data_IF_753212064498
#
_entry.id   IF_753212064498
#
_cell.length_a   1.000
_cell.length_b   1.000
_cell.length_c   1.000
_cell.angle_alpha   90.00
_cell.angle_beta   90.00
_cell.angle_gamma   90.00
#
_symmetry.space_group_name_H-M   'P 1'
#
loop_
_entity.id
_entity.type
_entity.pdbx_description
1 polymer ?
#
# COMPACT_ATOMS: atom_id res chain seq x y z
N UNK A 1 -4.54 24.16 -1.70
CA UNK A 1 -4.39 23.00 -2.01
C UNK A 1 -5.97 23.00 -2.86
N UNK A 2 -5.86 21.86 -4.13
CA UNK A 2 -7.03 21.53 -4.50
C UNK A 2 -8.50 21.33 -3.64
N UNK A 3 -9.83 21.92 -3.85
CA UNK A 3 -10.74 21.58 -2.90
C UNK A 3 -10.81 20.06 -2.69
N UNK A 4 -10.87 18.86 -4.04
CA UNK A 4 -11.38 17.85 -3.39
C UNK A 4 -9.97 17.15 -2.45
N UNK A 5 -8.43 17.62 -2.62
CA UNK A 5 -7.56 16.98 -2.02
C UNK A 5 -7.88 17.54 -0.20
N UNK A 6 -8.31 19.05 -0.20
CA UNK A 6 -9.06 19.17 0.98
C UNK A 6 -9.64 18.67 2.05
N UNK A 7 -11.07 18.06 1.20
CA UNK A 7 -12.38 17.29 1.70
C UNK A 7 -11.60 16.30 2.34
N UNK A 8 -10.80 15.42 1.54
CA UNK A 8 -10.30 13.69 1.46
C UNK A 8 -8.77 13.88 2.66
N UNK A 9 -8.44 15.16 2.96
CA UNK A 9 -7.57 15.20 3.83
C UNK A 9 -8.43 15.75 5.18
N UNK A 10 -9.94 16.20 5.74
CA UNK A 10 -10.70 16.24 6.15
C UNK A 10 -11.26 14.85 6.90
N UNK A 11 -11.14 13.66 6.03
CA UNK A 11 -11.19 12.49 6.48
C UNK A 11 -12.76 12.12 5.89
N UNK A 12 -13.70 13.28 5.38
CA UNK A 12 -14.90 12.59 4.85
C UNK A 12 -14.96 11.83 3.71
N UNK A 13 -14.33 11.98 3.10
CA UNK A 13 -14.41 10.70 1.75
C UNK A 13 -13.15 10.70 0.84
N UNK A 14 -13.39 9.99 -0.02
CA UNK A 14 -11.74 9.74 -1.18
C UNK A 14 -11.57 10.96 -1.92
N UNK A 15 -10.79 11.26 -2.32
CA UNK A 15 -11.03 12.82 -3.62
C UNK A 15 -11.36 12.07 -4.42
N UNK A 16 -12.02 11.10 -5.15
CA UNK A 16 -12.72 10.68 -6.09
C UNK A 16 -14.20 10.82 -5.87
N UNK A 17 -14.53 10.63 -4.58
CA UNK A 17 -15.55 10.83 -3.56
C UNK A 17 -16.06 12.42 -3.37
N UNK A 18 -15.04 12.82 -3.35
CA UNK A 18 -15.18 14.41 -3.15
C UNK A 18 -15.51 15.23 -4.64
N UNK A 19 -15.03 14.30 -5.68
CA UNK A 19 -15.40 14.98 -6.62
C UNK A 19 -16.93 14.42 -7.24
N UNK A 20 -16.90 13.58 -7.02
CA UNK A 20 -18.35 13.86 -6.79
C UNK A 20 -19.61 14.75 -6.02
N UNK A 21 -19.36 14.54 -4.95
CA UNK A 21 -19.49 15.65 -4.04
C UNK A 21 -19.98 16.48 -3.95
N UNK A 22 -18.54 17.70 -4.71
CA UNK A 22 -18.70 18.69 -5.02
C UNK A 22 -19.49 19.27 -6.34
N UNK A 23 -19.68 17.86 -7.64
CA UNK A 23 -20.68 18.35 -9.05
C UNK A 23 -21.71 18.05 -8.12
N UNK A 24 -21.97 17.80 -7.37
CA UNK A 24 -23.45 17.25 -6.72
C UNK A 24 -23.71 18.66 -5.88
N UNK A 25 -23.06 19.33 -5.95
CA UNK A 25 -23.70 20.70 -5.00
C UNK A 25 -23.71 20.48 -3.31
N UNK A 26 -22.38 19.42 -3.00
CA UNK A 26 -22.32 19.50 -1.58
C UNK A 26 -21.64 20.42 -0.63
N UNK A 27 -20.67 21.24 -1.39
CA UNK A 27 -19.98 21.76 -1.17
C UNK A 27 -19.93 23.16 -1.30
N UNK A 28 -19.81 24.07 -0.27
CA UNK A 28 -19.70 25.70 -0.24
C UNK A 28 -18.12 26.09 0.35
N UNK A 29 -17.81 27.24 -0.46
CA UNK A 29 -16.34 27.60 0.15
C UNK A 29 -16.79 29.40 0.33
N UNK A 30 -16.88 29.75 1.51
CA UNK A 30 -16.88 30.90 1.96
C UNK A 30 -18.61 31.66 1.56
N UNK A 31 -19.71 30.24 2.23
CA UNK A 31 -21.21 30.67 1.83
C UNK A 31 -21.33 30.71 0.60
N UNK A 32 -20.47 30.06 -0.68
CA UNK A 32 -20.78 30.12 -1.91
C UNK A 32 -20.83 28.71 -2.64
N UNK A 33 -21.58 28.34 -3.46
CA UNK A 33 -21.85 26.95 -3.81
C UNK A 33 -20.67 26.63 -4.79
N UNK A 34 -19.90 25.92 -4.36
CA UNK A 34 -18.39 25.40 -5.12
C UNK A 34 -18.56 24.46 -6.02
N UNK A 35 -18.91 24.08 -7.43
CA UNK A 35 -19.12 22.79 -8.00
C UNK A 35 -17.80 22.76 -9.09
N UNK A 36 -16.46 22.91 -8.65
CA UNK A 36 -15.24 22.72 -9.48
C UNK A 36 -14.42 21.98 -8.44
N UNK A 37 -13.75 20.44 -8.62
CA UNK A 37 -13.47 20.09 -7.52
C UNK A 37 -11.58 20.49 -7.40
N UNK A 38 -11.18 21.07 -8.98
CA UNK A 38 -10.05 21.73 -8.88
C UNK A 38 -9.70 23.21 -7.98
N UNK A 39 -10.82 23.85 -7.61
CA UNK A 39 -10.67 25.06 -6.97
C UNK A 39 -9.61 24.93 -6.08
N UNK A 40 -8.67 25.93 -5.94
CA UNK A 40 -7.68 26.29 -5.19
C UNK A 40 -8.10 27.13 -4.09
N UNK A 41 -8.08 25.94 -3.05
CA UNK A 41 -8.65 26.43 -1.47
C UNK A 41 -7.15 27.18 -0.77
N UNK A 42 -7.66 28.39 -0.51
CA UNK A 42 -6.68 28.95 0.29
C UNK A 42 -6.67 28.60 2.25
N UNK A 43 -6.04 29.64 2.77
CA UNK A 43 -5.79 29.31 4.36
C UNK A 43 -7.08 30.00 4.65
N UNK A 44 -7.18 31.39 4.22
CA UNK A 44 -8.72 31.97 4.82
C UNK A 44 -9.92 31.13 4.41
N UNK A 45 -10.20 30.41 3.57
CA UNK A 45 -11.10 30.00 2.87
C UNK A 45 -11.82 28.90 4.08
N UNK A 46 -13.33 29.70 3.92
CA UNK A 46 -14.19 28.66 4.89
C UNK A 46 -14.57 27.59 3.86
N UNK A 47 -14.45 26.43 3.94
CA UNK A 47 -15.02 25.21 3.31
C UNK A 47 -16.22 24.35 4.46
N UNK A 48 -17.06 24.62 4.01
CA UNK A 48 -18.20 23.53 3.84
C UNK A 48 -18.33 22.05 3.39
N UNK A 49 -18.69 21.12 4.09
CA UNK A 49 -19.41 19.94 3.06
C UNK A 49 -20.71 19.63 3.94
N UNK A 50 -21.74 19.05 3.43
CA UNK A 50 -22.88 18.83 3.78
C UNK A 50 -23.64 20.12 4.50
N UNK A 51 -23.58 21.29 4.80
CA UNK A 51 -23.38 22.56 5.69
C UNK A 51 -22.38 22.73 6.87
N UNK A 52 -21.68 21.67 7.40
CA UNK A 52 -20.86 21.62 8.50
C UNK A 52 -19.15 21.70 7.93
N UNK A 53 -18.66 23.18 8.18
CA UNK A 53 -17.35 23.19 8.23
C UNK A 53 -16.38 21.99 8.57
N UNK A 54 -15.47 21.67 7.82
CA UNK A 54 -14.35 20.77 7.73
C UNK A 54 -13.21 21.67 7.80
N UNK A 55 -11.93 20.65 8.40
CA UNK A 55 -10.62 21.35 7.86
C UNK A 55 -10.08 20.05 7.73
N UNK A 56 -8.64 19.99 7.14
CA UNK A 56 -7.83 19.49 7.03
C UNK A 56 -7.34 18.55 8.59
N UNK A 57 -7.66 17.46 8.51
CA UNK A 57 -6.81 16.15 10.04
C UNK A 57 -5.39 16.99 9.92
N UNK A 58 -5.20 17.47 11.47
CA UNK A 58 -3.71 17.89 11.82
C UNK A 58 -3.09 16.66 12.16
N UNK A 59 -3.61 15.31 12.61
CA UNK A 59 -2.85 14.33 13.30
C UNK A 59 -2.79 13.39 12.12
N UNK A 60 -1.67 13.68 11.54
CA UNK A 60 -0.86 12.48 10.89
C UNK A 60 -0.55 10.92 11.74
N UNK A 61 -1.49 10.31 10.92
CA UNK A 61 -0.97 8.84 11.63
C UNK A 61 -0.72 7.84 10.31
N UNK A 62 0.11 6.87 10.66
CA UNK A 62 0.67 5.70 9.81
C UNK A 62 1.23 4.86 11.04
N UNK A 63 0.24 3.48 10.40
CA UNK A 63 0.54 1.79 11.21
C UNK A 63 0.89 1.38 10.04
N UNK A 64 1.56 0.21 10.60
CA UNK A 64 1.87 -1.16 9.68
C UNK A 64 0.80 -2.00 10.22
N UNK A 65 0.13 -2.82 9.39
CA UNK A 65 -0.78 -4.00 9.65
C UNK A 65 0.19 -5.20 9.22
N UNK A 66 0.58 -5.92 9.91
CA UNK A 66 0.62 -7.63 9.86
C UNK A 66 -0.70 -8.41 8.42
N UNK A 67 -0.81 -8.22 7.62
CA UNK A 67 -2.05 -8.40 6.87
C UNK A 67 -2.19 -9.72 6.67
N UNK A 68 -2.68 -10.61 7.47
CA UNK A 68 -3.48 -11.81 6.93
C UNK A 68 -3.65 -12.33 5.50
N UNK A 69 -3.71 -13.76 4.83
CA UNK A 69 -4.30 -13.86 4.18
C UNK A 69 -5.77 -14.01 4.13
N UNK A 70 -6.62 -13.96 2.82
CA UNK A 70 -8.08 -13.91 2.78
C UNK A 70 -8.70 -12.73 2.79
N UNK A 71 -7.67 -11.59 3.08
CA UNK A 71 -8.32 -10.22 3.38
C UNK A 71 -7.90 -9.22 2.05
N UNK A 72 -8.58 -8.51 1.37
CA UNK A 72 -8.13 -7.65 -0.08
C UNK A 72 -7.83 -6.21 0.69
N UNK A 73 -7.09 -5.59 -0.17
CA UNK A 73 -6.51 -4.78 0.16
C UNK A 73 -6.98 -3.40 -0.42
N UNK A 74 -8.56 -3.06 0.31
CA UNK A 74 -9.25 -1.67 -0.28
C UNK A 74 -10.19 -1.30 0.66
N UNK A 75 -10.64 -0.13 0.81
CA UNK A 75 -11.30 0.96 1.72
C UNK A 75 -12.73 0.54 1.84
N UNK A 76 -13.35 -0.16 0.33
CA UNK A 76 -14.68 -0.93 0.42
C UNK A 76 -14.99 -1.82 -0.59
N UNK A 77 -15.41 -2.90 -0.75
CA UNK A 77 -15.58 -3.61 -1.22
C UNK A 77 -17.39 -4.21 -1.80
N UNK A 78 -17.84 -3.78 -2.86
CA UNK A 78 -19.21 -4.06 -3.27
C UNK A 78 -19.39 -5.50 -3.15
N UNK A 79 -18.51 -6.38 -3.20
CA UNK A 79 -19.02 -7.86 -3.20
C UNK A 79 -18.99 -8.38 -1.36
N UNK A 80 -18.81 -7.28 -0.58
CA UNK A 80 -18.91 -8.04 1.18
C UNK A 80 -17.74 -8.73 1.43
N UNK A 81 -16.67 -9.13 0.72
CA UNK A 81 -15.65 -9.96 0.79
C UNK A 81 -14.73 -9.01 2.55
N UNK A 82 -13.80 -9.50 2.73
CA UNK A 82 -13.06 -9.12 4.18
C UNK A 82 -12.21 -7.95 3.69
N UNK A 83 -12.01 -6.93 4.36
CA UNK A 83 -11.05 -5.83 3.90
C UNK A 83 -10.07 -5.68 5.01
N UNK A 84 -8.66 -4.67 4.63
CA UNK A 84 -8.06 -4.95 5.61
C UNK A 84 -8.45 -3.99 6.46
N UNK A 85 -9.24 -3.01 6.02
CA UNK A 85 -9.90 -2.05 6.93
C UNK A 85 -10.58 -2.51 7.87
N UNK A 86 -11.22 -4.01 7.86
CA UNK A 86 -11.99 -4.30 8.91
C UNK A 86 -11.10 -5.03 10.21
N UNK A 87 -10.06 -4.78 10.03
CA UNK A 87 -8.52 -5.54 10.82
C UNK A 87 -8.16 -3.94 11.69
N UNK A 88 -8.62 -3.21 11.33
CA UNK A 88 -8.72 -1.56 11.87
C UNK A 88 -9.32 -0.96 12.56
N UNK A 89 -9.27 -0.85 13.64
CA UNK A 89 -10.21 0.05 14.69
C UNK A 89 -9.38 1.34 14.93
N UNK A 90 -9.73 2.01 14.04
CA UNK A 90 -9.08 3.67 13.87
C UNK A 90 -10.31 4.49 14.00
N UNK A 91 -10.03 5.79 15.18
CA UNK A 91 -10.88 6.86 14.45
C UNK A 91 -10.83 7.62 12.74
N UNK A 92 -8.98 7.76 13.07
CA UNK A 92 -8.78 8.68 11.48
C UNK A 92 -9.15 6.87 10.27
N UNK A 93 -9.33 8.07 9.17
CA UNK A 93 -9.66 7.47 8.17
C UNK A 93 -8.08 6.95 7.25
N UNK A 94 -7.47 5.92 7.93
CA UNK A 94 -5.97 5.54 7.00
C UNK A 94 -7.03 4.75 5.94
N UNK A 95 -5.86 4.83 5.08
CA UNK A 95 -5.76 3.99 3.53
C UNK A 95 -4.66 3.09 3.13
N UNK A 96 -4.41 2.04 2.31
CA UNK A 96 -3.04 1.18 2.41
C UNK A 96 -2.26 1.97 1.50
N UNK A 97 -1.12 2.00 1.59
CA UNK A 97 -0.04 2.19 1.04
C UNK A 97 0.55 1.32 -0.03
N UNK A 98 -0.15 1.23 -1.33
CA UNK A 98 -0.26 0.08 -2.21
C UNK A 98 -0.46 -0.90 -2.00
N UNK A 99 -0.93 -2.23 -2.49
CA UNK A 99 -1.38 -2.99 -2.06
C UNK A 99 -0.32 -4.38 -2.11
N UNK A 100 -1.48 -5.52 -0.95
CA UNK A 100 -1.04 -7.18 -0.79
C UNK A 100 -2.45 -7.74 -1.62
N UNK A 101 -2.01 -8.96 -2.83
CA UNK A 101 -2.73 -9.67 -3.09
C UNK A 101 -3.71 -10.49 -1.61
N UNK A 102 -4.95 -10.73 -2.01
CA UNK A 102 -5.77 -11.90 -1.37
C UNK A 102 -4.85 -12.77 -0.50
N UNK A 103 -4.42 -13.09 -1.14
CA UNK A 103 -3.36 -14.75 -0.95
C UNK A 103 -2.00 -14.34 -0.52
N UNK A 104 -1.50 -12.99 -0.14
CA UNK A 104 -0.33 -12.35 0.23
C UNK A 104 -0.22 -11.95 1.77
N UNK A 105 0.40 -12.31 2.64
CA UNK A 105 0.56 -11.99 4.15
C UNK A 105 1.74 -10.69 3.99
N UNK A 106 1.44 -10.36 5.32
CA UNK A 106 2.77 -9.72 5.82
C UNK A 106 2.43 -8.01 5.56
N UNK A 107 3.77 -7.62 5.81
CA UNK A 107 3.49 -6.02 6.00
C UNK A 107 3.17 -5.04 5.21
N UNK A 108 1.89 -4.56 5.48
CA UNK A 108 1.32 -3.35 4.60
C UNK A 108 1.12 -2.17 5.72
N UNK A 109 1.55 -0.92 5.01
CA UNK A 109 1.56 0.26 5.19
C UNK A 109 0.00 0.84 5.46
N UNK A 110 -0.13 1.54 6.27
CA UNK A 110 -1.45 2.07 6.17
C UNK A 110 -1.20 3.97 6.67
N UNK A 111 -2.12 4.67 5.76
CA UNK A 111 -2.00 6.40 6.12
C UNK A 111 -3.01 7.00 5.78
N UNK A 112 -2.95 8.46 6.56
CA UNK A 112 -4.02 9.68 6.09
C UNK A 112 -2.90 10.22 5.61
N UNK A 113 -1.76 10.64 5.57
CA UNK A 113 -1.03 11.36 5.08
C UNK A 113 -1.25 11.00 3.31
N UNK A 114 -1.67 11.68 2.56
CA UNK A 114 -1.23 11.53 0.70
C UNK A 114 -0.67 11.51 0.21
N UNK A 115 0.52 12.44 0.88
CA UNK A 115 1.74 12.95 0.60
C UNK A 115 2.59 12.02 0.76
N UNK A 116 2.90 11.16 1.71
CA UNK A 116 4.12 10.25 1.98
C UNK A 116 3.66 9.04 1.28
N UNK A 117 1.81 8.68 1.25
CA UNK A 117 1.66 7.76 0.62
C UNK A 117 2.08 7.44 -1.32
N UNK A 118 2.03 8.52 -1.81
CA UNK A 118 2.41 9.29 -2.84
C UNK A 118 3.64 8.85 -3.48
N UNK A 119 4.70 9.37 -2.11
CA UNK A 119 5.72 9.37 -1.87
C UNK A 119 6.44 7.86 -2.47
N UNK A 120 5.85 6.93 -1.47
CA UNK A 120 6.50 5.84 -1.21
C UNK A 120 5.75 4.61 -2.27
N UNK A 121 4.66 5.12 -3.03
CA UNK A 121 4.04 4.34 -4.57
C UNK A 121 4.63 5.12 -5.29
N UNK A 122 5.29 6.18 -5.69
CA UNK A 122 5.81 6.47 -7.00
C UNK A 122 6.35 5.29 -7.22
N UNK A 123 6.46 5.05 -8.70
CA UNK A 123 7.83 3.90 -9.57
C UNK A 123 9.06 4.84 -9.02
N UNK A 124 9.21 5.93 -9.69
CA UNK A 124 10.43 6.72 -9.56
C UNK A 124 11.29 6.35 -8.50
N UNK A 125 10.87 6.48 -7.06
CA UNK A 125 11.54 5.98 -5.67
C UNK A 125 11.88 4.88 -5.50
N UNK A 126 11.55 3.82 -6.35
CA UNK A 126 12.12 2.15 -6.59
C UNK A 126 12.10 1.76 -4.92
N UNK A 127 10.85 2.22 -4.14
CA UNK A 127 11.14 1.45 -3.02
C UNK A 127 11.42 0.08 -2.87
N UNK A 128 12.30 -0.58 -2.22
CA UNK A 128 12.54 -1.59 -2.01
C UNK A 128 11.42 -2.60 -1.37
N UNK A 129 11.32 -3.85 -1.64
CA UNK A 129 10.18 -4.86 -1.26
C UNK A 129 10.87 -6.08 -0.94
N UNK A 130 10.59 -6.43 0.45
CA UNK A 130 11.62 -7.79 0.59
C UNK A 130 10.56 -9.18 1.10
N UNK A 131 10.17 -10.38 0.13
CA UNK A 131 9.23 -11.15 0.75
C UNK A 131 10.17 -11.90 1.05
N UNK A 132 9.47 -12.96 1.88
CA UNK A 132 9.99 -14.48 1.89
C UNK A 132 8.70 -15.50 1.20
N UNK A 133 9.08 -16.40 0.49
CA UNK A 133 8.56 -17.45 0.22
C UNK A 133 8.85 -18.83 0.16
N UNK A 134 7.79 -19.43 0.67
CA UNK A 134 8.06 -21.00 0.41
C UNK A 134 7.63 -21.33 -0.75
N UNK A 135 8.79 -22.30 -1.27
CA UNK A 135 8.55 -22.64 -2.34
C UNK A 135 9.13 -24.78 -1.85
N UNK A 136 8.79 -25.25 -3.19
CA UNK A 136 8.81 -26.73 -3.61
C UNK A 136 10.63 -26.97 -3.48
N UNK A 137 11.23 -26.18 -3.86
CA UNK A 137 12.73 -25.98 -4.32
C UNK A 137 13.72 -24.85 -4.04
N UNK A 138 14.71 -24.50 -3.63
CA UNK A 138 15.13 -23.69 -3.86
C UNK A 138 15.28 -23.04 -5.55
N UNK A 139 15.90 -21.50 -5.70
CA UNK A 139 16.60 -21.06 -6.70
C UNK A 139 18.11 -21.55 -7.43
N UNK A 140 18.03 -22.23 -8.64
CA UNK A 140 19.64 -22.63 -9.10
C UNK A 140 20.50 -21.36 -9.23
N UNK A 141 21.38 -21.74 -9.67
CA UNK A 141 22.46 -19.98 -9.60
C UNK A 141 21.85 -19.83 -11.27
N UNK A 142 21.72 -20.67 -12.18
CA UNK A 142 21.32 -19.80 -13.51
C UNK A 142 19.99 -19.21 -13.29
N UNK A 143 19.43 -20.11 -12.63
CA UNK A 143 17.49 -19.12 -12.00
C UNK A 143 17.62 -17.87 -11.33
N UNK A 144 18.50 -17.71 -10.57
CA UNK A 144 18.75 -16.46 -9.84
C UNK A 144 19.76 -15.90 -10.78
N UNK A 145 20.30 -15.68 -11.87
CA UNK A 145 21.14 -14.62 -12.77
C UNK A 145 20.08 -14.49 -13.46
N UNK A 146 18.99 -15.28 -14.21
CA UNK A 146 17.70 -14.71 -14.88
C UNK A 146 16.93 -13.70 -14.52
N UNK A 147 16.16 -14.28 -13.03
CA UNK A 147 15.46 -13.63 -12.29
C UNK A 147 16.01 -11.98 -11.64
N UNK A 148 17.83 -12.12 -11.52
CA UNK A 148 18.26 -11.00 -11.55
C UNK A 148 18.17 -10.02 -12.84
N UNK A 149 18.34 -10.42 -13.73
CA UNK A 149 18.53 -9.91 -14.95
C UNK A 149 17.35 -9.01 -15.42
N UNK A 150 16.29 -9.84 -15.88
CA UNK A 150 14.90 -9.73 -16.17
C UNK A 150 14.17 -11.08 -16.52
N UNK A 151 13.20 -11.56 -16.53
CA UNK A 151 12.15 -12.63 -16.73
C UNK A 151 10.98 -11.92 -17.27
N UNK A 152 10.03 -12.53 -18.94
CA UNK A 152 9.19 -12.26 -19.04
C UNK A 152 8.04 -13.09 -18.49
N UNK A 153 7.15 -11.94 -17.71
CA UNK A 153 6.66 -12.41 -16.56
C UNK A 153 4.55 -12.32 -17.15
N UNK A 154 4.61 -12.28 -18.26
CA UNK A 154 3.70 -12.08 -19.46
C UNK A 154 2.83 -10.54 -19.32
N UNK A 155 2.03 -10.74 -20.27
CA UNK A 155 0.95 -9.23 -20.21
C UNK A 155 2.18 -8.12 -20.94
N UNK A 156 3.00 -8.54 -21.74
CA UNK A 156 4.09 -7.81 -21.95
C UNK A 156 4.93 -6.59 -21.01
N UNK A 157 5.01 -7.43 -19.99
CA UNK A 157 5.99 -7.07 -19.16
C UNK A 157 7.00 -8.18 -18.31
N UNK A 158 7.87 -7.13 -17.71
CA UNK A 158 9.40 -7.81 -17.73
C UNK A 158 9.58 -7.45 -16.08
N UNK A 159 9.55 -8.78 -14.85
CA UNK A 159 9.87 -8.87 -13.83
C UNK A 159 11.42 -9.09 -13.42
N UNK A 160 11.74 -8.45 -12.30
CA UNK A 160 13.38 -8.24 -12.09
C UNK A 160 13.06 -8.67 -10.48
N UNK A 161 13.74 -9.43 -9.66
CA UNK A 161 14.03 -9.98 -8.56
C UNK A 161 15.40 -9.92 -8.12
N UNK A 162 15.85 -10.10 -6.90
CA UNK A 162 16.98 -10.31 -6.16
C UNK A 162 17.13 -11.60 -5.08
N UNK A 163 17.55 -12.56 -5.29
CA UNK A 163 17.45 -13.63 -4.01
C UNK A 163 18.29 -13.36 -3.46
N UNK A 164 17.99 -13.15 -2.49
CA UNK A 164 18.99 -12.22 -1.49
C UNK A 164 19.71 -13.77 -0.15
N UNK A 165 18.55 -14.51 0.37
CA UNK A 165 18.46 -15.11 1.25
C UNK A 165 17.59 -16.58 0.76
N UNK A 166 18.34 -17.75 0.97
CA UNK A 166 17.97 -19.26 0.74
C UNK A 166 17.93 -20.04 1.76
N UNK A 167 17.18 -21.10 2.02
CA UNK A 167 17.58 -22.13 2.64
C UNK A 167 16.61 -23.46 2.63
N UNK A 168 17.06 -24.77 2.19
CA UNK A 168 16.43 -26.04 2.37
C UNK A 168 15.69 -26.51 3.79
N UNK A 169 14.41 -26.67 3.72
CA UNK A 169 14.28 -26.97 5.21
C UNK A 169 13.05 -28.05 4.47
N UNK A 170 13.47 -29.80 5.68
CA UNK A 170 12.43 -30.80 5.21
C UNK A 170 11.58 -30.95 3.92
N UNK A 171 12.36 -30.76 3.14
CA UNK A 171 11.36 -30.55 1.30
C UNK A 171 10.99 -29.60 0.94
N UNK A 172 11.23 -28.57 1.42
CA UNK A 172 10.59 -27.12 0.96
C UNK A 172 11.95 -26.29 1.30
N UNK A 173 11.95 -25.32 0.48
CA UNK A 173 12.71 -24.15 0.32
C UNK A 173 12.37 -22.38 1.22
N UNK A 174 12.93 -22.42 1.42
CA UNK A 174 12.21 -20.89 2.34
C UNK A 174 13.64 -19.89 1.57
N UNK A 175 12.84 -18.50 0.99
CA UNK A 175 13.79 -17.87 -0.10
C UNK A 175 13.17 -16.67 0.58
N UNK A 176 14.46 -15.88 0.36
CA UNK A 176 13.94 -13.92 0.70
C UNK A 176 14.30 -13.39 -1.02
N UNK A 177 13.53 -12.91 -1.36
CA UNK A 177 13.30 -12.36 -2.75
C UNK A 177 13.17 -10.45 -2.69
N UNK A 178 14.27 -10.16 -3.20
CA UNK A 178 13.93 -8.22 -3.08
C UNK A 178 13.64 -8.05 -4.78
N UNK A 179 12.90 -6.64 -4.49
CA UNK A 179 12.39 -6.18 -5.63
C UNK A 179 11.98 -4.77 -5.27
N UNK A 180 12.26 -4.30 -6.56
CA UNK A 180 12.45 -2.38 -6.13
C UNK A 180 11.23 -2.27 -7.21
N UNK A 181 10.07 -2.89 -7.74
CA UNK A 181 8.97 -2.49 -8.70
C UNK A 181 7.97 -3.43 -8.03
N UNK A 182 6.64 -3.15 -8.50
CA UNK A 182 5.53 -3.53 -7.83
C UNK A 182 4.77 -3.82 -8.96
N UNK A 183 4.82 -4.22 -9.79
CA UNK A 183 3.70 -4.76 -10.85
C UNK A 183 2.54 -5.85 -10.30
N UNK A 184 1.83 -6.08 -10.73
CA UNK A 184 0.55 -6.85 -10.32
C UNK A 184 0.94 -8.38 -10.57
N UNK A 185 0.91 -8.63 -9.09
CA UNK A 185 1.41 -10.41 -9.18
C UNK A 185 2.83 -10.71 -9.49
N UNK A 186 3.73 -9.93 -9.44
CA UNK A 186 4.77 -10.04 -9.64
C UNK A 186 5.46 -10.97 -9.31
N UNK A 187 6.29 -11.12 -7.99
CA UNK A 187 6.74 -12.52 -7.42
C UNK A 187 5.80 -13.64 -7.87
N UNK A 188 4.46 -14.18 -7.65
CA UNK A 188 3.77 -15.15 -8.04
C UNK A 188 4.39 -15.39 -10.05
N UNK A 189 4.44 -14.57 -10.40
CA UNK A 189 4.54 -14.73 -11.79
C UNK A 189 5.94 -14.53 -12.42
N UNK A 190 6.62 -13.84 -11.40
CA UNK A 190 8.32 -14.82 -12.09
C UNK A 190 8.56 -16.17 -11.12
N UNK A 191 8.12 -16.58 -10.30
CA UNK A 191 8.02 -18.15 -9.73
C UNK A 191 7.43 -19.16 -10.70
N UNK A 192 6.11 -18.65 -10.99
CA UNK A 192 5.55 -19.73 -12.24
C UNK A 192 6.70 -19.86 -12.96
N UNK A 193 7.07 -18.96 -13.84
CA UNK A 193 7.97 -18.51 -14.63
C UNK A 193 9.22 -19.73 -14.77
N UNK A 194 9.38 -19.61 -13.38
CA UNK A 194 10.95 -20.38 -13.04
C UNK A 194 10.55 -22.05 -12.79
N UNK A 195 8.90 -22.33 -12.96
CA UNK A 195 8.57 -23.70 -13.01
C UNK A 195 8.41 -23.78 -11.48
N UNK A 196 8.39 -23.40 -10.58
CA UNK A 196 8.37 -23.58 -9.05
C UNK A 196 7.17 -23.42 -8.18
N UNK A 197 6.56 -24.21 -7.36
CA UNK A 197 5.70 -24.38 -6.47
C UNK A 197 5.85 -22.98 -5.43
N UNK A 198 4.69 -22.54 -5.57
CA UNK A 198 4.89 -21.37 -4.04
C UNK A 198 3.63 -21.36 -3.46
N UNK A 199 4.05 -21.76 -2.17
CA UNK A 199 3.02 -22.17 -1.08
C UNK A 199 2.76 -21.12 -0.23
N UNK A 200 3.10 -20.25 0.10
CA UNK A 200 3.52 -19.28 0.79
C UNK A 200 3.93 -18.09 0.63
N UNK A 201 3.91 -17.35 0.80
CA UNK A 201 3.85 -15.49 0.09
C UNK A 201 3.68 -14.14 1.08
N UNK A 202 4.68 -13.98 1.87
CA UNK A 202 4.91 -13.10 2.38
C UNK A 202 5.76 -11.41 2.99
N UNK A 203 5.01 -10.56 2.93
CA UNK A 203 5.62 -9.48 2.44
C UNK A 203 6.65 -9.21 3.89
N UNK A 204 8.05 -9.08 4.58
CA UNK A 204 8.64 -9.01 5.50
C UNK A 204 9.41 -7.36 5.60
N UNK A 205 9.39 -6.96 4.75
CA UNK A 205 9.95 -5.36 4.47
C UNK A 205 9.28 -4.67 3.29
N UNK A 206 9.42 -3.50 3.76
CA UNK A 206 8.93 -2.15 2.89
C UNK A 206 9.63 -0.77 3.09
N UNK A 207 10.64 -0.55 2.30
CA UNK A 207 12.07 0.06 2.56
C UNK A 207 12.55 0.18 3.38
N UNK A 208 12.93 1.18 4.29
CA UNK A 208 13.68 0.60 5.76
C UNK A 208 12.68 0.39 7.02
N UNK A 209 11.06 0.08 6.78
CA UNK A 209 10.62 -0.87 7.53
C UNK A 209 10.16 -2.44 7.54
N UNK A 210 10.66 -2.69 8.70
CA UNK A 210 10.53 -4.52 8.46
C UNK A 210 9.01 -4.64 9.43
N UNK A 211 8.61 -6.14 9.04
CA UNK A 211 7.97 -6.32 9.75
C UNK A 211 7.95 -6.71 11.06
N UNK A 212 8.73 -7.19 11.66
CA UNK A 212 9.80 -7.73 13.23
C UNK A 212 8.32 -8.97 13.69
N UNK A 213 8.29 -8.28 15.08
CA UNK A 213 7.18 -9.43 15.83
C UNK A 213 6.11 -8.76 15.78
N UNK A 214 5.56 -8.03 14.94
CA UNK A 214 4.01 -7.80 14.78
C UNK A 214 3.07 -9.21 14.98
N UNK A 215 2.05 -9.20 15.58
CA UNK A 215 1.20 -10.35 15.05
C UNK A 215 0.39 -10.91 14.21
N UNK A 216 0.21 -11.89 13.63
CA UNK A 216 -0.49 -12.08 12.26
C UNK A 216 -1.91 -11.51 12.44
N UNK A 217 -2.53 -10.44 11.60
CA UNK A 217 -3.89 -9.61 12.04
C UNK A 217 -3.49 -8.10 12.71
N UNK A 218 -2.62 -8.13 13.29
CA UNK A 218 -2.75 -7.25 14.64
C UNK A 218 -2.20 -5.83 13.55
N UNK A 219 -2.16 -4.63 13.91
CA UNK A 219 -1.22 -3.57 13.75
C UNK A 219 -0.97 -2.91 14.81
N UNK A 220 0.24 -1.69 14.50
CA UNK A 220 1.00 -0.99 15.30
C UNK A 220 1.28 0.12 14.59
N UNK A 221 1.39 1.50 15.18
CA UNK A 221 1.95 2.74 15.03
C UNK A 221 3.19 2.65 14.43
N UNK A 222 3.48 3.49 13.61
CA UNK A 222 4.81 3.28 13.11
C UNK A 222 5.70 4.36 14.18
N UNK A 223 6.88 4.41 15.05
CA UNK A 223 7.56 5.17 15.83
C UNK A 223 7.86 6.38 14.87
N UNK A 224 8.53 7.41 15.56
CA UNK A 224 9.09 8.55 15.01
C UNK A 224 10.71 8.34 14.05
N UNK A 225 10.98 7.31 14.62
CA UNK A 225 12.57 7.04 13.71
C UNK A 225 11.90 6.35 12.04
N UNK A 226 10.84 5.55 12.10
CA UNK A 226 10.45 5.14 10.89
C UNK A 226 9.62 5.93 10.38
N UNK A 227 9.61 6.80 10.73
CA UNK A 227 8.72 7.67 9.89
C UNK A 227 9.63 8.74 9.48
N UNK A 228 10.71 9.07 10.14
CA UNK A 228 11.71 10.02 9.17
C UNK A 228 12.57 9.08 8.72
N UNK A 229 12.78 7.67 8.73
CA UNK A 229 13.15 6.99 7.64
C UNK A 229 12.17 7.32 6.38
N UNK A 230 11.25 6.54 6.55
CA UNK A 230 10.29 6.82 5.25
C UNK A 230 10.04 8.25 4.70
N UNK A 231 10.01 9.39 5.12
CA UNK A 231 10.02 10.63 4.87
C UNK A 231 11.40 10.99 4.00
N UNK A 232 12.52 10.32 3.98
CA UNK A 232 13.93 11.02 3.44
C UNK A 232 14.21 9.55 2.28
N UNK A 233 13.44 9.13 1.36
CA UNK A 233 13.79 7.85 1.00
C UNK A 233 13.74 8.71 -0.73
#
# INVERSE_FOLDING_TARGET
>A
MRLNKFIAQSGECSRRQADNHVLEGMVTVNGNLQLNPAYQVSESDEVRFDGRRIYPEHKIRTILLNKPEGYITTMKDPQGRKTVIDLINSSERLFPIGRLDKDTSGLLLLTNNGNLANLLMHPRNKIERIYELELDSPFESWEKRKIMKKVYIGQKEWGRAEVMHQKKIKGRAIVQLKLLQGKKREVRRIVYRMKKTLYSLKRVQFGPIKLDNTPLGSFRDLSENELIKLQNM
#
